data_IF_872573733973
#
_entry.id   IF_872573733973
#
_cell.length_a   1.000
_cell.length_b   1.000
_cell.length_c   1.000
_cell.angle_alpha   90.00
_cell.angle_beta   90.00
_cell.angle_gamma   90.00
#
_symmetry.space_group_name_H-M   'P 1'
#
loop_
_entity.id
_entity.type
_entity.pdbx_description
1 polymer ?
#
# COMPACT_ATOMS: atom_id res chain seq x y z
N UNK A 1 28.89 -18.56 -60.80
CA UNK A 1 28.88 -18.34 -62.01
C UNK A 1 27.79 -16.89 -61.69
N UNK A 2 28.43 -15.51 -61.15
CA UNK A 2 28.39 -14.23 -62.01
C UNK A 2 27.36 -13.87 -62.29
N UNK A 3 26.94 -12.74 -62.31
CA UNK A 3 27.10 -11.50 -62.80
C UNK A 3 26.29 -10.24 -62.15
N UNK A 4 27.33 -9.70 -61.50
CA UNK A 4 26.80 -7.98 -61.18
C UNK A 4 26.62 -7.65 -62.90
N UNK A 5 25.98 -5.74 -62.96
CA UNK A 5 26.58 -5.15 -62.76
C UNK A 5 25.82 -3.53 -62.41
N UNK A 6 26.14 -3.28 -61.28
CA UNK A 6 26.61 -1.59 -61.18
C UNK A 6 25.69 -0.26 -62.59
N UNK A 7 24.84 0.58 -61.67
CA UNK A 7 24.38 2.07 -62.25
C UNK A 7 24.75 2.72 -61.21
N UNK A 8 25.68 3.54 -61.24
CA UNK A 8 26.38 4.77 -60.57
C UNK A 8 25.48 6.01 -61.52
N UNK A 9 25.28 7.03 -60.85
CA UNK A 9 24.29 8.46 -61.66
C UNK A 9 24.54 9.21 -60.57
N UNK A 10 25.58 9.88 -60.13
CA UNK A 10 25.58 11.69 -59.50
C UNK A 10 24.34 12.21 -59.08
N UNK A 11 24.58 13.00 -58.12
CA UNK A 11 24.03 14.39 -57.39
C UNK A 11 24.10 15.36 -58.22
N UNK A 12 23.68 16.43 -57.68
CA UNK A 12 23.96 17.77 -57.63
C UNK A 12 23.96 18.21 -55.79
N UNK A 13 24.46 19.03 -55.99
CA UNK A 13 25.20 20.18 -54.85
C UNK A 13 24.28 21.61 -55.12
N UNK A 14 23.88 22.59 -54.05
CA UNK A 14 23.65 24.11 -53.89
C UNK A 14 22.80 23.72 -52.85
N UNK A 15 22.70 24.63 -51.94
CA UNK A 15 22.94 25.62 -51.35
C UNK A 15 22.79 25.76 -49.87
N UNK A 16 23.57 27.01 -49.14
CA UNK A 16 23.61 27.15 -47.74
C UNK A 16 22.67 27.70 -47.36
N UNK A 17 21.68 27.26 -46.49
CA UNK A 17 20.79 28.44 -45.47
C UNK A 17 20.81 28.11 -44.00
N UNK A 18 21.29 28.30 -42.96
CA UNK A 18 22.20 27.74 -41.37
C UNK A 18 20.87 28.41 -41.07
N UNK A 19 19.52 28.06 -40.46
CA UNK A 19 18.44 28.41 -39.95
C UNK A 19 17.99 27.26 -39.09
N UNK A 20 18.58 27.15 -37.86
CA UNK A 20 18.40 25.86 -36.91
C UNK A 20 16.83 26.85 -35.59
N UNK A 21 15.46 26.26 -35.77
CA UNK A 21 14.75 26.35 -34.73
C UNK A 21 15.40 26.03 -33.30
N UNK A 22 15.58 26.70 -32.44
CA UNK A 22 15.85 26.31 -30.57
C UNK A 22 14.64 25.39 -30.51
N UNK A 23 14.77 24.45 -29.68
CA UNK A 23 13.73 23.75 -29.18
C UNK A 23 12.64 24.37 -28.19
N UNK A 24 11.80 25.03 -28.37
CA UNK A 24 10.70 25.54 -27.64
C UNK A 24 10.34 24.67 -26.65
N UNK A 25 10.66 25.01 -25.07
CA UNK A 25 10.08 24.23 -24.21
C UNK A 25 8.58 24.23 -24.16
N UNK A 26 7.92 22.89 -24.69
CA UNK A 26 6.82 22.19 -24.31
C UNK A 26 6.36 22.58 -23.28
N UNK A 27 5.51 23.76 -22.43
CA UNK A 27 4.71 23.88 -21.56
C UNK A 27 3.55 23.00 -21.23
N UNK A 28 3.56 22.00 -20.59
CA UNK A 28 2.98 20.66 -20.23
C UNK A 28 2.00 21.62 -19.30
N UNK A 29 0.92 22.34 -19.37
CA UNK A 29 -0.13 22.88 -18.77
C UNK A 29 -0.99 21.64 -18.97
N UNK A 30 -1.10 20.46 -18.11
CA UNK A 30 -2.19 19.62 -18.13
C UNK A 30 -2.60 19.58 -16.80
N UNK A 31 -2.67 21.19 -16.05
CA UNK A 31 -3.23 20.74 -14.80
C UNK A 31 -4.98 20.21 -14.93
N UNK A 32 -5.10 19.34 -14.45
CA UNK A 32 -6.13 18.39 -14.04
C UNK A 32 -7.22 19.29 -13.42
N UNK A 33 -7.75 19.97 -14.59
CA UNK A 33 -9.23 20.93 -14.03
C UNK A 33 -10.49 20.05 -13.47
N UNK A 34 -10.28 19.32 -12.22
CA UNK A 34 -11.30 18.95 -11.12
C UNK A 34 -11.43 20.04 -10.20
N UNK A 35 -11.40 21.08 -10.14
CA UNK A 35 -11.47 21.83 -9.19
C UNK A 35 -13.10 21.86 -9.09
N UNK A 36 -13.99 20.73 -8.37
CA UNK A 36 -15.09 21.35 -8.19
C UNK A 36 -14.82 22.08 -7.38
N UNK A 37 -15.99 23.50 -7.40
CA UNK A 37 -16.09 24.34 -6.29
C UNK A 37 -17.18 23.57 -5.48
N UNK A 38 -15.84 23.26 -4.20
CA UNK A 38 -17.00 23.16 -2.61
C UNK A 38 -17.54 24.65 -2.52
N UNK A 39 -18.50 24.91 -2.86
CA UNK A 39 -19.16 25.89 -2.04
C UNK A 39 -18.50 26.12 -0.69
N UNK A 40 -18.24 27.17 -0.05
CA UNK A 40 -17.84 27.43 1.43
C UNK A 40 -19.44 27.21 1.61
N UNK A 41 -19.31 25.42 2.18
CA UNK A 41 -20.26 25.16 3.29
C UNK A 41 -19.95 26.16 4.58
N UNK A 42 -21.03 27.20 4.95
CA UNK A 42 -20.93 27.70 5.50
C UNK A 42 -20.45 27.58 6.96
N UNK A 43 -19.66 27.49 8.11
CA UNK A 43 -19.62 27.01 9.21
C UNK A 43 -20.78 27.29 10.71
N UNK A 44 -21.49 28.01 9.74
CA UNK A 44 -22.63 28.45 10.61
C UNK A 44 -23.55 27.35 11.16
N UNK A 45 -23.57 26.12 10.90
CA UNK A 45 -23.98 24.97 11.15
C UNK A 45 -23.66 24.08 12.54
N UNK A 46 -22.91 24.55 13.21
CA UNK A 46 -22.30 24.24 14.27
C UNK A 46 -23.66 24.69 15.31
N UNK A 47 -24.05 23.89 15.81
CA UNK A 47 -25.76 24.15 16.90
C UNK A 47 -24.32 24.13 17.92
N UNK A 48 -25.11 25.48 18.85
CA UNK A 48 -24.29 26.01 20.00
C UNK A 48 -23.15 25.07 20.91
N UNK A 49 -22.11 25.83 21.00
CA UNK A 49 -21.08 25.23 21.48
C UNK A 49 -21.17 24.70 23.01
N UNK A 50 -22.01 25.23 23.33
CA UNK A 50 -22.93 24.20 24.63
C UNK A 50 -23.22 22.86 24.68
N UNK A 51 -23.42 22.22 23.69
CA UNK A 51 -23.86 20.66 23.22
C UNK A 51 -22.73 19.97 23.03
N UNK A 52 -21.49 20.48 22.62
CA UNK A 52 -20.33 18.90 23.00
C UNK A 52 -19.60 18.62 24.08
N UNK A 53 -20.44 19.44 25.41
CA UNK A 53 -19.91 18.89 26.97
C UNK A 53 -20.50 17.48 27.40
N UNK A 54 -21.11 16.63 26.59
CA UNK A 54 -21.10 15.44 26.95
C UNK A 54 -20.91 14.63 26.41
N UNK A 55 -20.45 13.21 26.67
CA UNK A 55 -19.75 11.93 25.45
C UNK A 55 -20.90 11.64 24.36
N UNK A 56 -22.18 11.59 25.29
CA UNK A 56 -22.95 10.83 24.46
C UNK A 56 -23.63 12.06 23.05
N UNK A 57 -23.53 13.00 23.72
CA UNK A 57 -23.75 14.36 22.36
C UNK A 57 -22.79 14.68 21.57
N UNK A 58 -21.26 14.01 22.04
CA UNK A 58 -20.57 14.49 21.18
C UNK A 58 -20.25 13.12 20.13
N UNK A 59 -20.83 11.72 20.68
CA UNK A 59 -20.94 10.68 19.92
C UNK A 59 -22.27 10.88 18.75
N UNK A 60 -23.17 11.47 19.12
CA UNK A 60 -24.15 12.02 17.83
C UNK A 60 -23.32 12.80 17.01
N UNK A 61 -22.71 13.79 17.84
CA UNK A 61 -21.71 15.34 16.98
C UNK A 61 -21.20 14.44 16.09
N UNK A 62 -20.04 13.77 16.64
CA UNK A 62 -19.50 12.61 15.68
C UNK A 62 -20.15 11.92 14.39
N UNK A 63 -21.31 11.36 14.48
CA UNK A 63 -22.05 10.31 13.57
C UNK A 63 -22.71 11.27 12.54
N UNK A 64 -23.41 12.45 13.30
CA UNK A 64 -23.72 13.35 12.27
C UNK A 64 -23.40 13.66 11.27
N UNK A 65 -22.16 14.52 12.07
CA UNK A 65 -21.09 15.45 10.88
C UNK A 65 -20.72 14.00 9.98
N UNK A 66 -20.31 13.47 10.06
CA UNK A 66 -20.19 12.28 9.14
C UNK A 66 -21.08 11.62 8.03
N UNK A 67 -22.41 11.68 8.34
CA UNK A 67 -23.40 11.53 7.79
C UNK A 67 -23.48 12.15 6.02
N UNK A 68 -23.84 10.71 5.48
CA UNK A 68 -23.88 11.69 3.91
C UNK A 68 -22.46 11.28 3.02
N UNK A 69 -21.04 11.37 4.15
CA UNK A 69 -20.35 10.96 3.43
C UNK A 69 -19.83 9.94 3.30
N UNK A 70 -19.84 9.02 4.68
CA UNK A 70 -19.37 7.29 5.14
C UNK A 70 -20.71 6.62 4.90
N UNK A 71 -20.68 5.41 4.84
CA UNK A 71 -21.65 4.24 4.78
C UNK A 71 -22.03 4.28 6.71
N UNK A 72 -22.81 4.41 7.84
CA UNK A 72 -23.36 4.26 8.61
C UNK A 72 -22.54 3.17 9.73
N UNK A 73 -22.51 1.76 9.18
CA UNK A 73 -20.90 1.32 9.36
C UNK A 73 -20.01 2.08 9.61
N UNK A 74 -19.23 2.31 8.76
CA UNK A 74 -18.19 3.03 8.46
C UNK A 74 -17.92 4.04 9.79
N UNK A 75 -19.27 4.90 9.76
CA UNK A 75 -18.98 6.12 10.56
C UNK A 75 -19.44 5.84 12.18
N UNK A 76 -19.94 4.44 12.38
CA UNK A 76 -19.49 3.85 13.64
C UNK A 76 -18.27 2.73 14.12
N UNK A 77 -17.86 2.40 13.28
CA UNK A 77 -16.69 1.87 13.32
C UNK A 77 -15.08 3.35 13.70
N UNK A 78 -15.57 4.10 12.70
CA UNK A 78 -14.45 5.65 13.09
C UNK A 78 -15.09 5.95 14.28
N UNK A 79 -16.41 5.96 14.99
CA UNK A 79 -16.84 7.25 16.27
C UNK A 79 -15.53 5.51 17.14
N UNK A 80 -15.99 4.75 16.73
CA UNK A 80 -15.07 3.95 18.15
C UNK A 80 -13.89 4.44 18.09
N UNK A 81 -13.20 4.08 17.02
CA UNK A 81 -11.44 4.29 16.64
C UNK A 81 -11.09 5.84 17.46
N UNK A 82 -12.03 6.48 17.38
CA UNK A 82 -11.78 7.74 18.00
C UNK A 82 -12.10 7.98 19.66
N UNK A 83 -13.15 7.18 20.45
CA UNK A 83 -12.81 7.04 21.37
C UNK A 83 -12.13 6.03 22.41
N UNK A 84 -11.62 5.00 21.84
CA UNK A 84 -10.55 4.03 22.07
C UNK A 84 -9.11 4.74 21.62
N UNK A 85 -9.02 5.23 20.76
CA UNK A 85 -7.08 5.05 20.29
C UNK A 85 -6.94 6.89 20.82
N UNK A 86 -7.67 7.79 20.02
CA UNK A 86 -7.63 9.16 20.72
C UNK A 86 -8.40 9.66 21.81
N UNK A 87 -9.29 9.00 22.21
CA UNK A 87 -9.40 9.64 23.90
C UNK A 87 -9.53 8.66 24.80
N UNK A 88 -8.25 7.58 24.48
CA UNK A 88 -8.52 6.21 25.65
C UNK A 88 -9.59 5.52 25.98
N UNK A 89 -10.86 5.83 26.12
CA UNK A 89 -12.45 5.37 26.25
C UNK A 89 -12.36 4.12 25.98
N UNK A 90 -12.81 2.89 26.51
CA UNK A 90 -13.72 1.69 26.02
C UNK A 90 -14.79 1.59 25.54
N UNK A 91 -15.65 0.85 24.66
CA UNK A 91 -16.54 0.79 24.43
C UNK A 91 -17.91 0.74 25.90
N UNK A 92 -17.33 0.11 26.82
CA UNK A 92 -18.13 0.13 28.20
C UNK A 92 -17.57 1.33 28.82
N UNK A 93 -16.42 2.15 28.81
CA UNK A 93 -16.82 3.44 29.39
C UNK A 93 -17.89 4.55 28.31
N UNK A 94 -17.99 4.20 27.42
CA UNK A 94 -18.30 5.43 26.73
C UNK A 94 -20.03 5.13 27.02
N UNK A 95 -20.80 3.88 27.18
CA UNK A 95 -21.67 3.42 27.95
C UNK A 95 -21.80 3.79 28.93
N UNK A 96 -21.07 3.54 30.13
CA UNK A 96 -21.51 3.78 31.34
C UNK A 96 -21.85 5.15 31.74
N UNK A 97 -20.66 5.93 31.24
CA UNK A 97 -20.23 7.42 31.18
C UNK A 97 -20.57 8.15 30.36
N UNK A 98 -21.74 7.77 29.58
CA UNK A 98 -22.66 8.72 28.40
C UNK A 98 -22.38 10.65 28.72
N UNK A 99 -23.07 10.40 30.35
CA UNK A 99 -23.13 11.92 31.12
C UNK A 99 -22.13 12.43 31.04
N UNK A 100 -21.06 11.68 31.14
CA UNK A 100 -19.61 12.42 31.62
C UNK A 100 -19.32 13.82 30.85
N UNK A 101 -19.05 14.57 31.48
CA UNK A 101 -18.50 15.95 30.92
C UNK A 101 -16.88 15.63 30.13
N UNK A 102 -16.92 16.02 28.66
CA UNK A 102 -15.43 16.02 28.38
C UNK A 102 -14.49 17.26 28.95
N UNK A 103 -13.79 17.04 28.78
CA UNK A 103 -12.87 18.59 28.73
C UNK A 103 -12.38 19.67 27.63
N UNK A 104 -11.92 20.24 27.43
CA UNK A 104 -11.98 21.18 26.28
C UNK A 104 -11.37 20.55 25.64
N UNK A 105 -9.77 19.95 26.27
CA UNK A 105 -8.95 19.37 25.23
C UNK A 105 -9.26 17.95 24.14
N UNK A 106 -9.89 17.59 24.76
CA UNK A 106 -10.95 16.07 24.43
C UNK A 106 -11.65 16.68 23.53
N UNK A 107 -11.94 17.69 23.62
CA UNK A 107 -13.04 18.17 22.50
C UNK A 107 -12.70 18.81 21.08
N UNK A 108 -11.52 19.54 21.64
CA UNK A 108 -11.03 19.87 20.62
C UNK A 108 -10.45 19.24 19.97
N UNK A 109 -9.86 17.97 20.37
CA UNK A 109 -9.46 16.83 19.56
C UNK A 109 -10.11 16.09 18.76
N UNK A 110 -11.15 15.73 19.35
CA UNK A 110 -12.36 15.60 18.64
C UNK A 110 -12.96 16.03 17.05
N UNK A 111 -12.59 17.08 17.30
CA UNK A 111 -13.64 18.43 16.57
C UNK A 111 -12.01 18.57 15.22
N UNK A 112 -10.81 18.44 15.56
CA UNK A 112 -9.84 18.29 14.78
C UNK A 112 -9.90 16.78 13.81
N UNK A 113 -10.56 16.10 14.71
CA UNK A 113 -10.11 14.60 13.72
C UNK A 113 -12.09 14.56 12.91
N UNK A 114 -12.66 15.42 13.04
CA UNK A 114 -13.88 15.38 12.35
C UNK A 114 -14.10 16.10 10.99
N UNK A 115 -13.40 17.34 11.24
CA UNK A 115 -12.62 18.52 10.42
C UNK A 115 -11.78 17.27 8.80
N UNK A 116 -10.89 16.54 9.57
CA UNK A 116 -9.98 15.62 8.78
C UNK A 116 -11.19 14.57 7.74
N UNK A 117 -11.95 14.37 8.73
CA UNK A 117 -12.46 13.07 8.32
C UNK A 117 -13.80 13.79 7.25
N UNK A 118 -14.07 14.91 7.43
CA UNK A 118 -15.28 15.84 6.28
C UNK A 118 -13.96 16.34 5.04
N UNK A 119 -12.93 16.34 5.39
CA UNK A 119 -11.82 16.13 3.92
C UNK A 119 -11.83 14.71 3.51
N UNK A 120 -11.92 13.51 3.85
CA UNK A 120 -11.71 12.20 3.64
C UNK A 120 -10.67 11.60 3.82
N UNK A 121 -9.66 12.79 5.05
CA UNK A 121 -8.38 11.89 5.30
C UNK A 121 -8.59 10.51 5.74
N UNK A 122 -7.78 9.41 5.99
CA UNK A 122 -7.92 8.07 6.18
C UNK A 122 -8.16 8.56 8.12
N UNK A 123 -8.86 8.04 8.56
CA UNK A 123 -8.96 7.81 10.10
C UNK A 123 -7.45 6.99 10.91
N UNK A 124 -6.65 5.97 10.00
CA UNK A 124 -5.70 5.90 10.71
C UNK A 124 -4.33 6.43 10.52
N UNK A 125 -4.79 7.65 9.20
CA UNK A 125 -3.43 8.84 8.71
C UNK A 125 -4.19 9.76 9.86
N UNK A 126 -4.82 10.03 10.08
CA UNK A 126 -5.44 10.78 11.60
C UNK A 126 -4.75 10.75 12.66
N UNK A 127 -5.01 9.33 13.43
CA UNK A 127 -4.79 8.45 14.46
C UNK A 127 -3.33 8.55 14.30
N UNK A 128 -2.68 8.10 13.56
CA UNK A 128 -1.21 8.00 13.08
C UNK A 128 -0.58 6.85 13.40
N UNK A 129 -1.94 5.79 13.29
CA UNK A 129 -1.80 3.94 13.50
C UNK A 129 -2.81 3.14 12.79
N UNK A 130 -2.07 1.77 12.37
CA UNK A 130 -3.34 0.75 12.12
C UNK A 130 -3.01 -0.39 12.89
N UNK A 131 -3.95 -1.13 12.61
CA UNK A 131 -3.99 -2.26 13.68
C UNK A 131 -3.13 -3.56 12.32
N UNK A 132 -2.82 -4.23 12.06
CA UNK A 132 -2.39 -5.81 11.76
C UNK A 132 -1.98 -6.85 12.37
N UNK A 133 -2.43 -8.29 12.46
CA UNK A 133 -2.07 -9.08 12.74
C UNK A 133 -2.33 -8.81 14.44
N UNK A 134 -3.03 -8.13 15.28
CA UNK A 134 -3.07 -8.00 16.79
C UNK A 134 -2.17 -6.72 17.30
N UNK A 135 -1.43 -6.11 16.26
CA UNK A 135 -0.35 -5.28 16.73
C UNK A 135 -0.72 -3.97 15.93
N UNK A 136 -0.10 -2.72 16.81
CA UNK A 136 -0.28 -1.18 16.52
C UNK A 136 0.64 -1.09 15.78
N UNK A 137 0.99 -0.63 14.07
CA UNK A 137 1.70 -0.27 13.44
C UNK A 137 1.64 1.15 13.15
N UNK A 138 2.45 1.90 13.54
CA UNK A 138 2.68 3.41 12.78
C UNK A 138 2.37 3.25 11.08
N UNK A 139 1.58 4.27 10.75
CA UNK A 139 0.90 4.86 9.67
C UNK A 139 1.37 6.00 9.41
N UNK A 140 0.91 6.62 7.83
CA UNK A 140 1.25 8.32 7.92
C UNK A 140 1.09 8.12 6.15
N UNK A 141 1.20 9.49 5.62
CA UNK A 141 1.58 9.87 4.63
C UNK A 141 3.30 9.39 3.88
N UNK A 142 3.06 8.23 2.50
CA UNK A 142 4.14 7.75 2.51
C UNK A 142 4.12 6.25 2.42
N UNK A 143 3.09 5.55 2.94
CA UNK A 143 3.29 3.57 3.02
C UNK A 143 1.31 3.84 2.66
N UNK A 144 1.16 2.53 2.61
CA UNK A 144 0.24 2.23 2.08
C UNK A 144 -0.25 1.58 3.47
N UNK A 145 -1.80 1.67 4.25
CA UNK A 145 -2.44 1.65 5.12
C UNK A 145 -2.61 -0.17 4.76
N UNK A 146 -2.25 -0.75 5.89
CA UNK A 146 -2.32 -2.44 5.95
C UNK A 146 -3.32 -2.65 5.94
N UNK A 147 -3.81 -3.60 4.83
CA UNK A 147 -5.21 -4.09 4.66
C UNK A 147 -5.54 -5.48 4.99
N UNK A 148 -6.50 -5.60 5.40
CA UNK A 148 -7.07 -7.26 6.13
C UNK A 148 -6.56 -8.80 4.97
N UNK A 149 -6.77 -8.29 3.44
CA UNK A 149 -6.29 -9.01 3.12
C UNK A 149 -5.05 -9.44 3.07
N UNK A 150 -3.79 -8.05 3.35
CA UNK A 150 -2.61 -8.45 3.73
C UNK A 150 -2.18 -9.43 4.92
N UNK A 151 -2.80 -8.94 5.87
CA UNK A 151 -2.98 -9.65 6.64
C UNK A 151 -3.11 -11.30 6.79
N UNK A 152 -4.29 -11.83 6.34
CA UNK A 152 -4.86 -13.02 5.89
C UNK A 152 -3.21 -13.82 4.64
N UNK A 153 -2.79 -12.69 4.12
CA UNK A 153 -2.32 -13.47 3.28
C UNK A 153 -0.92 -13.93 4.44
N UNK A 154 -0.46 -12.87 5.29
CA UNK A 154 0.27 -12.91 6.24
C UNK A 154 0.60 -14.29 6.96
N UNK A 155 -0.87 -14.44 7.68
CA UNK A 155 -1.44 -15.54 8.26
C UNK A 155 -1.36 -17.13 7.61
N UNK A 156 -1.51 -17.25 6.59
CA UNK A 156 -1.31 -17.99 5.53
C UNK A 156 -0.19 -18.61 5.57
N UNK A 157 1.11 -17.44 5.10
CA UNK A 157 2.41 -17.92 5.46
C UNK A 157 2.66 -18.50 6.65
N UNK A 158 2.37 -18.26 7.50
CA UNK A 158 2.87 -18.41 9.08
C UNK A 158 2.31 -20.11 9.36
N UNK A 159 0.72 -19.91 8.76
CA UNK A 159 0.44 -21.27 9.25
C UNK A 159 0.57 -22.66 7.82
N UNK A 160 1.27 -22.01 6.27
CA UNK A 160 1.80 -23.27 5.77
C UNK A 160 3.58 -23.53 6.35
N UNK A 161 4.07 -22.39 7.04
CA UNK A 161 5.03 -22.79 7.30
C UNK A 161 5.83 -22.97 8.89
N UNK A 162 4.88 -23.76 9.29
CA UNK A 162 4.87 -23.44 10.82
C UNK A 162 6.04 -24.88 11.13
N UNK A 163 5.90 -25.75 10.29
CA UNK A 163 6.89 -27.12 10.27
C UNK A 163 8.02 -26.68 9.77
N UNK A 164 8.47 -25.79 8.87
CA UNK A 164 9.95 -25.03 8.64
C UNK A 164 10.67 -24.64 9.25
N UNK A 165 11.81 -25.18 9.15
CA UNK A 165 12.67 -24.22 9.60
C UNK A 165 13.24 -22.97 8.39
N UNK A 166 12.80 -21.71 8.41
CA UNK A 166 13.23 -20.73 7.45
C UNK A 166 14.17 -20.07 8.13
N UNK A 167 15.33 -20.02 7.32
CA UNK A 167 16.59 -19.58 7.49
C UNK A 167 16.84 -18.15 7.08
N UNK A 168 16.00 -17.29 6.21
CA UNK A 168 15.93 -16.10 5.46
C UNK A 168 14.59 -15.72 4.32
N UNK A 169 14.07 -14.96 4.87
CA UNK A 169 12.83 -14.05 4.63
C UNK A 169 13.10 -12.94 3.93
N UNK A 170 12.76 -12.42 2.22
CA UNK A 170 12.31 -11.40 2.12
C UNK A 170 10.96 -10.62 1.98
N UNK A 171 10.15 -9.92 2.57
CA UNK A 171 9.13 -8.80 2.15
C UNK A 171 9.73 -7.59 1.11
N UNK A 172 8.90 -7.71 -0.19
CA UNK A 172 9.76 -6.84 -0.89
C UNK A 172 7.90 -5.89 -1.27
N UNK A 173 8.88 -4.51 -1.36
CA UNK A 173 7.13 -3.26 -1.26
C UNK A 173 6.92 -3.52 0.62
N UNK A 174 7.74 -3.26 1.36
CA UNK A 174 7.31 -3.35 2.78
C UNK A 174 6.44 -2.26 3.44
N UNK A 175 6.36 -1.31 2.63
CA UNK A 175 5.55 -0.10 3.26
C UNK A 175 6.05 0.07 4.80
N UNK A 176 5.10 -0.31 5.55
CA UNK A 176 4.85 0.76 6.97
C UNK A 176 5.79 -1.18 7.59
N UNK A 177 5.94 -2.17 6.85
CA UNK A 177 7.03 -3.38 7.36
C UNK A 177 5.93 -4.46 7.94
N UNK A 178 5.21 -3.91 7.89
CA UNK A 178 3.74 -5.31 8.66
C UNK A 178 3.94 -6.36 8.57
N UNK A 179 4.43 -7.28 7.65
CA UNK A 179 4.44 -8.33 6.53
C UNK A 179 5.59 -8.85 7.39
N UNK A 180 6.72 -8.14 7.41
CA UNK A 180 8.09 -8.10 7.65
C UNK A 180 8.41 -8.48 9.25
N UNK A 181 7.87 -7.59 9.99
CA UNK A 181 7.85 -7.50 11.27
C UNK A 181 6.90 -8.62 11.89
N UNK A 182 5.71 -8.76 11.35
CA UNK A 182 4.74 -9.97 12.08
C UNK A 182 5.11 -11.34 11.54
N UNK A 183 5.89 -11.81 10.32
CA UNK A 183 6.72 -12.65 10.02
C UNK A 183 7.82 -12.86 11.11
N UNK A 184 8.90 -12.12 11.52
CA UNK A 184 9.99 -11.88 12.06
C UNK A 184 9.62 -12.27 14.14
N UNK A 185 8.04 -11.70 14.16
CA UNK A 185 7.75 -12.37 15.58
C UNK A 185 6.98 -13.58 15.32
N UNK A 186 7.12 -13.93 14.53
CA UNK A 186 6.58 -15.42 14.35
C UNK A 186 8.03 -16.47 14.13
N UNK A 187 8.96 -16.30 13.13
CA UNK A 187 9.94 -17.24 13.01
C UNK A 187 10.84 -16.43 13.78
N UNK A 188 11.20 -16.89 14.68
CA UNK A 188 12.23 -15.83 15.94
C UNK A 188 13.77 -16.46 14.91
N UNK A 189 14.07 -17.33 14.89
CA UNK A 189 15.30 -18.04 14.18
C UNK A 189 15.57 -17.66 12.85
N UNK A 190 14.67 -16.54 12.23
CA UNK A 190 15.01 -16.51 10.82
C UNK A 190 15.47 -14.87 10.25
N UNK A 191 16.55 -14.77 9.82
CA UNK A 191 16.55 -13.56 9.28
C UNK A 191 15.23 -12.60 8.32
N UNK A 192 14.91 -11.56 8.35
CA UNK A 192 13.83 -10.89 7.22
C UNK A 192 14.12 -9.65 7.39
N UNK A 193 14.39 -9.74 5.68
CA UNK A 193 14.23 -8.34 5.47
C UNK A 193 13.24 -7.76 4.87
N UNK A 194 13.50 -6.40 4.70
CA UNK A 194 12.10 -5.79 4.58
C UNK A 194 12.64 -4.42 3.45
N UNK A 195 11.99 -5.30 1.99
CA UNK A 195 12.72 -3.99 1.04
C UNK A 195 11.96 -3.35 0.28
N UNK A 196 12.18 -1.69 0.84
CA UNK A 196 11.19 -0.64 0.03
C UNK A 196 12.25 0.17 -1.10
N UNK A 197 11.54 0.92 -2.08
CA UNK A 197 12.03 2.26 -3.11
C UNK A 197 12.50 3.63 -2.13
N UNK A 198 11.04 3.73 -1.08
CA UNK A 198 11.16 4.32 -0.72
C UNK A 198 11.62 4.66 0.89
N UNK A 199 12.13 5.18 0.69
CA UNK A 199 13.04 5.85 2.02
C UNK A 199 11.89 6.45 3.40
N UNK A 200 10.89 7.36 2.76
CA UNK A 200 10.10 7.56 3.82
C UNK A 200 9.33 6.39 4.45
N UNK A 201 8.98 5.54 3.37
CA UNK A 201 8.22 4.34 4.20
C UNK A 201 9.43 3.21 5.18
N UNK A 202 10.66 2.90 4.62
CA UNK A 202 11.44 2.31 5.26
C UNK A 202 12.15 3.44 6.76
N UNK A 203 11.66 4.52 6.96
CA UNK A 203 11.84 5.10 8.11
C UNK A 203 10.61 4.88 9.19
N UNK A 204 9.13 4.93 8.30
CA UNK A 204 7.83 4.39 9.27
C UNK A 204 8.29 2.79 9.99
N UNK A 205 8.74 1.99 8.54
CA UNK A 205 8.92 0.71 9.04
C UNK A 205 10.31 0.52 10.31
N UNK A 206 10.86 1.25 10.19
CA UNK A 206 12.27 1.18 11.48
C UNK A 206 11.75 1.01 12.12
N UNK A 207 10.72 2.36 12.25
CA UNK A 207 10.64 3.06 13.88
C UNK A 207 9.53 2.16 14.28
N UNK A 208 8.15 1.00 13.29
CA UNK A 208 7.44 0.48 13.93
C UNK A 208 8.01 -1.22 14.01
N UNK A 209 9.87 -0.97 13.96
CA UNK A 209 10.25 -2.77 14.31
C UNK A 209 11.01 -2.23 15.32
N UNK A 210 11.23 -0.86 15.62
CA UNK A 210 11.87 -0.54 17.11
C UNK A 210 10.47 -0.44 18.06
N UNK A 211 9.37 -0.43 18.12
CA UNK A 211 7.97 -0.30 19.20
C UNK A 211 7.44 -1.08 19.38
N UNK A 212 7.95 -2.57 18.05
CA UNK A 212 7.21 -3.80 18.37
C UNK A 212 8.30 -4.65 18.43
N UNK A 213 9.81 -4.20 18.88
CA UNK A 213 10.82 -5.52 19.70
C UNK A 213 10.78 -6.20 18.54
N UNK A 214 10.47 -5.96 17.33
CA UNK A 214 10.89 -7.21 16.05
C UNK A 214 12.68 -6.81 15.67
N UNK A 215 12.95 -7.86 15.16
CA UNK A 215 14.76 -8.13 14.66
C UNK A 215 14.28 -7.96 12.74
N UNK A 216 13.95 -6.68 12.32
CA UNK A 216 13.70 -7.00 10.67
C UNK A 216 14.93 -5.97 10.08
N UNK A 217 15.98 -6.51 9.24
CA UNK A 217 16.97 -5.42 8.47
C UNK A 217 15.87 -4.51 7.17
N UNK A 218 15.78 -4.02 7.35
CA UNK A 218 15.36 -2.73 6.25
C UNK A 218 16.45 -2.09 5.30
N UNK A 219 16.33 -2.35 3.75
CA UNK A 219 17.15 -2.22 2.21
C UNK A 219 16.09 -1.27 1.64
N UNK A 220 16.98 0.08 1.38
CA UNK A 220 16.70 0.42 -0.01
C UNK A 220 17.08 -0.13 -1.02
N UNK A 221 15.96 -0.74 -2.03
CA UNK A 221 16.31 -1.51 -3.17
C UNK A 221 15.06 -1.10 -3.92
N UNK A 222 15.44 -1.22 -5.37
CA UNK A 222 14.15 -1.24 -6.56
C UNK A 222 14.17 -2.25 -7.24
N UNK A 223 13.33 -2.76 -7.15
CA UNK A 223 13.05 -4.03 -7.55
C UNK A 223 13.08 -4.51 -9.32
N UNK A 224 12.71 -3.50 -9.75
CA UNK A 224 12.70 -2.99 -11.42
C UNK A 224 14.32 -3.19 -11.60
N UNK A 225 14.95 -2.64 -10.61
CA UNK A 225 16.32 -2.54 -11.27
C UNK A 225 17.17 -3.16 -10.44
N UNK A 226 16.92 -3.89 -9.70
CA UNK A 226 17.62 -5.12 -8.59
C UNK A 226 18.13 -6.25 -9.44
N UNK A 227 19.52 -6.45 -9.09
CA UNK A 227 20.48 -7.75 -9.50
C UNK A 227 21.38 -7.79 -8.41
N UNK A 228 20.69 -9.20 -8.21
CA UNK A 228 21.19 -10.23 -6.83
C UNK A 228 22.98 -9.84 -6.86
N UNK A 229 23.47 -9.57 -5.71
CA UNK A 229 24.97 -10.42 -5.51
C UNK A 229 24.85 -11.67 -5.54
N UNK A 230 25.97 -12.14 -5.88
CA UNK A 230 26.77 -13.79 -5.48
C UNK A 230 26.58 -14.54 -4.46
N UNK A 231 26.45 -13.58 -3.39
CA UNK A 231 26.28 -13.85 -1.63
C UNK A 231 24.93 -14.10 -1.52
N UNK A 232 23.82 -13.66 -2.17
CA UNK A 232 22.52 -13.59 -2.28
C UNK A 232 21.88 -14.50 -3.11
N UNK A 233 22.89 -14.98 -3.91
CA UNK A 233 21.92 -16.49 -4.68
C UNK A 233 21.37 -17.65 -3.45
N UNK A 234 20.26 -18.10 -4.18
CA UNK A 234 20.03 -19.35 -3.34
C UNK A 234 19.87 -19.35 -1.90
N UNK A 235 19.93 -17.95 -1.04
CA UNK A 235 19.80 -17.69 0.28
C UNK A 235 17.94 -17.64 1.18
N UNK A 236 17.95 -17.38 0.07
CA UNK A 236 16.21 -17.33 0.39
C UNK A 236 15.13 -18.52 0.75
N UNK A 237 14.65 -18.76 1.97
CA UNK A 237 13.39 -19.78 2.13
C UNK A 237 12.36 -19.11 1.41
N UNK A 238 11.50 -17.95 1.70
CA UNK A 238 10.50 -17.76 1.57
C UNK A 238 11.01 -15.48 0.70
N UNK A 239 10.11 -15.71 -0.30
CA UNK A 239 9.46 -14.51 -0.52
C UNK A 239 8.31 -14.16 -0.83
N UNK A 240 8.40 -12.87 0.03
CA UNK A 240 6.40 -12.36 -0.01
C UNK A 240 6.38 -11.00 -0.74
N UNK A 241 5.22 -10.36 -0.96
CA UNK A 241 5.12 -8.99 -1.39
C UNK A 241 3.71 -9.23 -1.61
N UNK A 242 3.09 -7.72 -1.11
CA UNK A 242 1.95 -6.63 -1.99
C UNK A 242 2.33 -5.92 -2.82
N UNK A 243 3.11 -5.84 -4.20
CA UNK A 243 3.41 -4.90 -4.88
C UNK A 243 2.00 -4.10 -5.38
N UNK A 244 2.37 -3.00 -5.78
CA UNK A 244 1.12 -1.97 -6.68
C UNK A 244 0.76 -2.91 -7.82
N UNK A 245 -0.35 -3.22 -7.62
CA UNK A 245 -1.38 -3.99 -8.97
C UNK A 245 -2.28 -3.44 -9.35
N UNK A 246 -2.90 -2.06 -9.26
CA UNK A 246 -3.96 -1.04 -9.87
C UNK A 246 -3.62 -0.72 -11.21
N UNK A 247 -4.64 -0.72 -11.75
CA UNK A 247 -4.49 -0.17 -12.84
C UNK A 247 -5.26 1.01 -13.15
N UNK A 248 -4.74 1.89 -13.96
CA UNK A 248 -5.49 3.34 -13.75
C UNK A 248 -7.08 3.63 -14.41
N UNK A 249 -7.24 2.18 -14.94
CA UNK A 249 -8.40 2.16 -15.50
C UNK A 249 -9.93 1.95 -14.29
N UNK A 250 -9.14 1.47 -13.13
CA UNK A 250 -9.76 1.30 -12.02
C UNK A 250 -10.03 1.93 -10.90
N UNK A 251 -9.08 3.09 -11.37
CA UNK A 251 -9.52 4.68 -10.24
C UNK A 251 -10.56 4.81 -10.57
N UNK A 252 -12.02 4.36 -11.56
CA UNK A 252 -12.85 5.18 -11.34
C UNK A 252 -14.37 5.09 -10.26
N UNK A 253 -13.42 3.01 -9.78
CA UNK A 253 -14.29 2.77 -8.57
C UNK A 253 -13.60 2.69 -6.95
N UNK A 254 -12.48 3.59 -7.46
CA UNK A 254 -11.72 3.62 -5.91
C UNK A 254 -12.35 4.92 -4.86
N UNK A 255 -12.48 4.58 -3.78
CA UNK A 255 -12.80 5.40 -2.98
C UNK A 255 -12.00 6.70 -2.76
N UNK A 256 -12.20 7.80 -2.43
CA UNK A 256 -11.64 9.41 -2.75
C UNK A 256 -10.36 9.25 -1.34
N UNK A 257 -10.02 8.82 -0.93
CA UNK A 257 -9.73 8.91 0.42
C UNK A 257 -8.00 7.91 0.22
N UNK A 258 -8.50 7.14 -0.93
CA UNK A 258 -7.37 6.18 -1.13
C UNK A 258 -6.45 7.10 -2.33
N UNK A 259 -7.06 7.39 -3.02
CA UNK A 259 -6.66 8.49 -3.98
C UNK A 259 -5.89 9.74 -3.65
N UNK A 260 -6.47 10.34 -3.15
CA UNK A 260 -5.86 11.53 -2.47
C UNK A 260 -5.03 11.45 -1.66
N UNK A 261 -5.10 10.44 -0.80
CA UNK A 261 -4.15 10.43 0.23
C UNK A 261 -3.10 9.31 0.63
N UNK A 262 -3.33 7.65 0.21
CA UNK A 262 -2.61 7.09 0.03
C UNK A 262 -1.37 7.47 -1.14
N UNK A 263 -0.20 6.95 -1.12
CA UNK A 263 1.23 7.33 -2.01
C UNK A 263 0.40 6.24 -3.78
N UNK A 264 0.61 6.87 -4.40
CA UNK A 264 0.29 6.73 -5.77
C UNK A 264 1.17 5.39 -6.29
N UNK A 265 2.88 5.50 -5.58
CA UNK A 265 3.46 4.13 -6.37
C UNK A 265 3.87 3.25 -5.38
N UNK A 266 2.14 3.02 -4.39
CA UNK A 266 2.36 1.90 -3.65
C UNK A 266 1.16 1.48 -4.21
N UNK A 267 0.47 2.03 -5.14
CA UNK A 267 -1.20 1.48 -5.61
C UNK A 267 -0.93 0.79 -7.27
N UNK A 268 -0.09 1.68 -7.62
CA UNK A 268 -0.83 1.74 -9.42
C UNK A 268 0.80 1.15 -10.20
N UNK A 269 -0.10 0.37 -11.18
CA UNK A 269 1.11 -0.01 -12.51
C UNK A 269 0.29 0.45 -13.60
N UNK A 270 1.36 0.33 -14.93
CA UNK A 270 0.79 0.80 -16.28
C UNK A 270 0.19 0.10 -16.36
N UNK A 271 -0.85 0.65 -17.41
CA UNK A 271 -2.52 -0.03 -17.94
C UNK A 271 -2.06 -0.91 -18.54
N UNK A 272 -0.51 -1.16 -19.84
CA UNK A 272 -0.25 -1.56 -20.30
C UNK A 272 0.71 -3.50 -19.96
N UNK A 273 1.02 -2.92 -18.55
CA UNK A 273 1.85 -4.44 -17.74
C UNK A 273 0.98 -4.30 -16.20
N UNK A 274 -0.11 -4.65 -16.18
CA UNK A 274 -0.70 -5.08 -14.58
C UNK A 274 0.17 -5.97 -13.78
N UNK A 275 1.40 -6.58 -14.47
CA UNK A 275 2.11 -7.34 -13.91
C UNK A 275 3.39 -7.33 -13.80
N UNK A 276 3.54 -6.36 -14.08
CA UNK A 276 5.19 -5.42 -13.82
C UNK A 276 6.05 -5.96 -12.58
N UNK A 277 5.48 -5.73 -11.61
CA UNK A 277 6.30 -5.80 -10.27
C UNK A 277 5.69 -7.09 -10.47
N UNK A 278 5.45 -7.70 -10.42
CA UNK A 278 5.15 -9.66 -9.67
C UNK A 278 6.31 -10.53 -10.69
N UNK A 279 6.13 -9.85 -11.83
CA UNK A 279 7.24 -10.35 -13.27
C UNK A 279 8.55 -10.00 -12.42
N UNK A 280 8.94 -8.42 -12.07
CA UNK A 280 10.32 -8.42 -11.69
C UNK A 280 11.08 -9.25 -10.78
N UNK A 281 9.64 -9.29 -9.46
CA UNK A 281 9.63 -10.37 -7.92
C UNK A 281 10.69 -11.09 -8.58
N UNK A 282 9.66 -12.44 -9.43
CA UNK A 282 10.06 -13.54 -9.89
C UNK A 282 10.83 -13.86 -10.15
N UNK A 283 11.12 -13.20 -11.39
CA UNK A 283 12.58 -13.04 -12.22
C UNK A 283 13.79 -13.40 -11.32
N UNK A 284 13.81 -12.21 -9.92
CA UNK A 284 14.74 -11.95 -8.50
C UNK A 284 14.59 -12.99 -7.72
N UNK A 285 13.34 -13.13 -7.61
CA UNK A 285 13.12 -14.68 -6.38
C UNK A 285 13.69 -15.87 -7.11
N UNK A 286 13.27 -15.97 -8.68
CA UNK A 286 14.11 -17.51 -9.23
C UNK A 286 15.82 -17.55 -9.16
N UNK A 287 16.55 -16.40 -8.79
CA UNK A 287 17.66 -16.37 -8.45
C UNK A 287 18.22 -16.22 -6.56
N UNK A 288 17.01 -15.44 -6.18
CA UNK A 288 17.38 -15.73 -4.50
C UNK A 288 16.81 -16.76 -3.76
N UNK A 289 15.81 -17.50 -4.12
CA UNK A 289 15.34 -18.85 -3.54
C UNK A 289 15.86 -19.71 -3.76
N UNK A 290 16.21 -20.89 -2.39
CA UNK A 290 16.89 -21.65 -2.75
C UNK A 290 16.24 -22.99 -3.37
N UNK A 291 16.37 -23.81 -3.59
CA UNK A 291 15.69 -24.82 -3.85
C UNK A 291 14.80 -25.51 -3.41
N UNK A 292 13.33 -25.59 -3.57
CA UNK A 292 11.90 -25.39 -3.07
C UNK A 292 11.78 -24.18 -1.57
N UNK A 293 12.45 -23.35 -2.35
CA UNK A 293 12.23 -21.99 -1.46
C UNK A 293 10.41 -21.29 -2.40
N UNK A 294 9.74 -20.35 -1.43
CA UNK A 294 8.54 -20.67 -1.53
C UNK A 294 8.40 -18.56 -2.10
N UNK A 295 7.45 -18.42 -2.75
CA UNK A 295 7.22 -17.08 -3.36
C UNK A 295 5.89 -16.72 -3.19
N UNK A 296 5.51 -15.80 -2.25
CA UNK A 296 3.77 -15.37 -2.35
C UNK A 296 3.92 -14.31 -2.44
N UNK A 297 2.18 -13.66 -2.77
CA UNK A 297 1.78 -12.76 -3.45
C UNK A 297 0.69 -12.34 -2.95
N UNK A 298 0.27 -11.00 -2.79
CA UNK A 298 -1.25 -10.44 -2.98
C UNK A 298 -1.22 -9.93 -3.82
N UNK A 299 -2.14 -10.08 -5.26
CA UNK A 299 -3.42 -10.13 -6.61
C UNK A 299 -4.23 -9.64 -6.80
N UNK A 300 -4.08 -8.41 -7.61
CA UNK A 300 -5.19 -8.63 -8.22
C UNK A 300 -6.06 -9.90 -8.75
N UNK A 301 -7.49 -9.78 -8.07
CA UNK A 301 -8.24 -10.62 -8.78
C UNK A 301 -8.53 -10.67 -10.63
N UNK A 302 -8.62 -9.33 -11.01
CA UNK A 302 -8.86 -9.48 -12.38
C UNK A 302 -7.60 -10.52 -13.15
N UNK A 303 -6.18 -10.33 -12.57
CA UNK A 303 -5.38 -10.74 -13.37
C UNK A 303 -4.73 -12.02 -12.72
N UNK A 304 -5.50 -12.81 -12.04
CA UNK A 304 -5.08 -14.11 -10.95
C UNK A 304 -4.91 -15.10 -11.99
N UNK A 305 -5.51 -15.12 -13.32
CA UNK A 305 -4.93 -16.23 -14.10
C UNK A 305 -3.77 -15.97 -14.94
N UNK A 306 -3.82 -14.52 -15.58
CA UNK A 306 -2.44 -14.21 -16.15
C UNK A 306 -1.07 -14.03 -14.81
N UNK A 307 -1.47 -13.95 -13.79
CA UNK A 307 -0.64 -14.22 -12.80
C UNK A 307 -0.09 -15.79 -12.89
N UNK A 308 -0.87 -17.03 -12.66
CA UNK A 308 -0.77 -17.91 -12.97
C UNK A 308 0.34 -18.23 -14.17
N UNK A 309 -0.67 -18.23 -15.07
CA UNK A 309 0.83 -18.35 -16.38
C UNK A 309 1.88 -17.64 -16.15
N UNK A 310 1.88 -16.40 -15.80
CA UNK A 310 3.60 -15.75 -15.87
C UNK A 310 4.49 -16.75 -15.00
N UNK A 311 3.83 -17.34 -13.89
CA UNK A 311 4.75 -17.58 -12.83
C UNK A 311 5.44 -19.42 -13.46
N UNK A 312 4.20 -19.56 -14.20
CA UNK A 312 4.61 -21.09 -15.00
C UNK A 312 5.70 -20.55 -16.10
N UNK A 313 5.63 -19.80 -16.76
CA UNK A 313 6.56 -19.26 -17.49
C UNK A 313 8.27 -18.64 -17.75
N UNK A 314 8.29 -18.37 -16.14
CA UNK A 314 9.56 -18.10 -15.03
C UNK A 314 9.97 -19.04 -14.84
N UNK A 315 9.43 -20.19 -14.72
CA UNK A 315 9.74 -21.46 -14.64
C UNK A 315 9.57 -22.12 -12.99
N UNK A 316 8.64 -21.17 -12.21
CA UNK A 316 7.92 -22.00 -11.37
C UNK A 316 6.84 -23.11 -11.42
N UNK A 317 7.32 -24.18 -10.21
CA UNK A 317 6.21 -25.37 -9.99
C UNK A 317 5.23 -25.02 -8.47
N UNK A 318 4.06 -26.17 -8.33
CA UNK A 318 2.96 -25.70 -7.73
C UNK A 318 2.56 -24.60 -7.65
N UNK A 319 2.14 -23.95 -8.76
CA UNK A 319 1.96 -22.50 -8.54
C UNK A 319 0.01 -22.40 -8.16
N UNK A 320 -0.25 -21.68 -7.49
CA UNK A 320 -1.42 -21.96 -6.61
C UNK A 320 -2.07 -20.76 -6.78
N UNK A 321 -3.46 -20.17 -6.63
CA UNK A 321 -4.23 -19.21 -6.14
C UNK A 321 -4.92 -19.61 -5.10
N UNK A 322 -5.44 -18.78 -4.17
CA UNK A 322 -6.36 -19.08 -2.98
C UNK A 322 -7.31 -18.00 -3.14
N UNK A 323 -8.21 -17.82 -2.19
CA UNK A 323 -8.93 -17.13 -1.85
C UNK A 323 -9.17 -15.89 -0.94
N UNK A 324 -9.17 -14.75 -0.33
CA UNK A 324 -9.60 -14.48 0.67
C UNK A 324 -10.82 -14.72 1.05
N UNK A 325 -10.99 -14.47 2.27
CA UNK A 325 -12.42 -14.47 3.39
C UNK A 325 -13.50 -13.88 2.73
N UNK A 326 -13.67 -13.51 1.23
CA UNK A 326 -14.97 -12.82 0.77
C UNK A 326 -15.30 -13.80 -0.61
N UNK A 327 -14.11 -14.98 -0.69
CA UNK A 327 -13.85 -15.51 -1.69
C UNK A 327 -13.80 -15.63 -3.28
N UNK A 328 -12.81 -14.35 -3.24
CA UNK A 328 -11.87 -12.95 -4.30
C UNK A 328 -10.47 -14.28 -4.38
N UNK A 329 -10.19 -14.31 -5.67
CA UNK A 329 -8.91 -15.21 -5.83
C UNK A 329 -7.97 -13.82 -5.34
N UNK A 330 -7.35 -13.92 -3.94
CA UNK A 330 -6.47 -13.02 -3.84
C UNK A 330 -4.67 -13.10 -3.28
N UNK A 331 -4.74 -14.14 -3.57
CA UNK A 331 -3.22 -14.69 -3.03
C UNK A 331 -2.80 -15.63 -4.17
N UNK A 332 -1.59 -15.72 -4.56
CA UNK A 332 -0.58 -16.07 -5.50
C UNK A 332 0.61 -17.23 -4.40
N UNK A 333 0.60 -18.26 -5.05
CA UNK A 333 2.30 -18.88 -4.34
C UNK A 333 2.36 -20.03 -5.10
N UNK A 334 3.87 -20.54 -4.96
CA UNK A 334 4.79 -20.82 -6.28
C UNK A 334 5.64 -21.08 -5.46
N UNK A 335 6.38 -22.67 -6.14
CA UNK A 335 7.79 -23.27 -5.34
C UNK A 335 8.97 -23.01 -6.54
N UNK A 336 10.10 -22.47 -6.28
CA UNK A 336 11.21 -22.80 -7.00
C UNK A 336 11.61 -24.30 -7.73
#
# INVERSE_FOLDING_TARGET
PIIRPSHTITAPTIGLGDTRPRPQAANCKHRCIYKRSFSRFSISLIPDFHYLCVMQKTTRYIQKSLEGIYPPEEIRAMTRLIWEDACGFSPVDVILRKDTVLDESLRKKIEVIVEKLLQQEPIQYILGHAYFAGERFKVGPGVLIPRPETEELTLLIMRENKNRQLRKIADIGTGSGCIAITLSRHFHDCRIEGWDISPEALCIATENNQNLGASVSFLQRDILQYTPHAEELYTYDLIVSNPPYIVPSEMAGMEPHVLDYEPHTALFVPENDPLLFYRAIARVGKKLLCKGGKLYFEINPIFARDMSEMLFSEGYCDVRTDNDLFGRQRFASATR
#
